data_IF_890623925585
#
_entry.id   IF_890623925585
#
_cell.length_a   1.000
_cell.length_b   1.000
_cell.length_c   1.000
_cell.angle_alpha   90.00
_cell.angle_beta   90.00
_cell.angle_gamma   90.00
#
_symmetry.space_group_name_H-M   'P 1'
#
loop_
_entity.id
_entity.type
_entity.pdbx_description
1 polymer ?
#
# COMPACT_ATOMS: atom_id res chain seq x y z
N UNK A 1 21.08 -6.53 4.49
CA UNK A 1 20.95 -5.37 4.73
C UNK A 1 19.55 -4.74 3.97
N UNK A 2 18.70 -4.79 4.99
CA UNK A 2 17.75 -4.50 5.07
C UNK A 2 17.19 -3.05 4.29
N UNK A 3 16.31 -3.19 3.21
CA UNK A 3 15.75 -2.42 2.17
C UNK A 3 15.05 -1.66 3.19
N UNK A 4 15.01 -0.71 4.01
CA UNK A 4 14.01 0.28 4.89
C UNK A 4 13.74 1.23 3.50
N UNK A 5 13.03 0.55 2.38
CA UNK A 5 12.62 1.52 1.92
C UNK A 5 10.72 2.32 2.55
N UNK A 6 11.03 3.42 2.88
CA UNK A 6 10.04 4.10 3.61
C UNK A 6 8.69 3.22 3.11
N UNK A 7 7.96 2.99 4.19
CA UNK A 7 6.87 2.52 4.42
C UNK A 7 5.70 3.99 4.18
N UNK A 8 5.88 4.35 3.07
CA UNK A 8 4.59 5.61 2.85
C UNK A 8 3.79 5.16 2.29
N UNK A 9 2.43 5.32 2.73
CA UNK A 9 1.10 5.30 1.60
C UNK A 9 0.88 5.72 0.37
N UNK A 10 0.60 5.03 -0.69
CA UNK A 10 0.65 5.08 -1.89
C UNK A 10 -0.62 5.88 -2.57
N UNK A 11 -1.80 6.07 -1.64
CA UNK A 11 -2.84 5.97 -2.32
C UNK A 11 -3.45 4.94 -2.23
N UNK A 12 -4.91 5.45 -2.68
CA UNK A 12 -5.94 4.33 -2.91
C UNK A 12 -6.13 3.85 -4.33
N UNK A 13 -5.16 4.24 -4.92
CA UNK A 13 -5.17 3.72 -6.68
C UNK A 13 -3.65 2.88 -6.63
N UNK A 14 -2.68 3.47 -5.94
CA UNK A 14 -1.38 2.86 -5.68
C UNK A 14 -0.07 3.00 -6.25
N UNK A 15 -0.35 4.32 -7.01
CA UNK A 15 1.22 5.52 -7.41
C UNK A 15 1.59 4.20 -8.36
N UNK A 16 1.70 4.27 -9.85
CA UNK A 16 2.79 3.75 -10.43
C UNK A 16 4.36 4.03 -9.94
N UNK A 17 5.05 2.70 -10.24
CA UNK A 17 6.49 2.93 -10.03
C UNK A 17 7.44 3.56 -8.89
N UNK A 18 8.41 3.19 -8.88
CA UNK A 18 9.19 3.69 -7.64
C UNK A 18 9.64 5.32 -7.55
N UNK A 19 8.78 5.84 -7.67
CA UNK A 19 9.41 7.15 -8.08
C UNK A 19 7.36 7.94 -7.59
N UNK A 20 6.26 7.03 -7.46
CA UNK A 20 5.04 7.74 -6.97
C UNK A 20 5.60 8.23 -5.50
N UNK A 21 5.70 9.31 -5.71
CA UNK A 21 5.44 10.28 -4.33
C UNK A 21 4.48 9.69 -3.57
N UNK A 22 4.75 9.05 -2.29
CA UNK A 22 3.50 8.19 -1.44
C UNK A 22 2.74 9.54 -0.70
N UNK A 23 1.66 9.45 -1.10
CA UNK A 23 0.57 10.19 0.05
C UNK A 23 1.49 10.63 1.17
N UNK A 24 1.73 11.97 1.46
CA UNK A 24 2.02 12.00 3.04
C UNK A 24 1.27 11.63 3.94
N UNK A 25 0.33 10.78 4.39
CA UNK A 25 -0.10 10.35 5.08
C UNK A 25 0.86 9.94 6.72
N UNK A 26 0.16 10.54 7.56
CA UNK A 26 0.93 10.69 8.85
C UNK A 26 0.63 9.22 9.46
N UNK A 27 -0.25 8.24 8.70
CA UNK A 27 -0.70 7.42 9.65
C UNK A 27 0.00 6.21 10.27
N UNK A 28 0.24 6.43 11.48
CA UNK A 28 1.32 5.09 11.39
C UNK A 28 1.03 3.38 11.38
N UNK A 29 -0.19 3.35 11.20
CA UNK A 29 -0.51 1.96 10.63
C UNK A 29 -0.19 1.79 9.17
N UNK A 30 0.54 0.95 8.58
CA UNK A 30 0.61 1.13 7.24
C UNK A 30 0.46 -0.47 6.77
N UNK A 31 -0.23 -0.94 6.20
CA UNK A 31 -0.81 -1.93 5.30
C UNK A 31 -0.27 -2.58 4.12
N UNK A 32 0.46 -3.73 3.93
CA UNK A 32 1.03 -4.29 2.43
C UNK A 32 -0.90 -5.08 2.12
N UNK A 33 -1.38 -4.54 0.93
CA UNK A 33 -2.45 -5.52 -0.03
C UNK A 33 -1.52 -5.82 -0.96
N UNK A 34 -2.03 -7.33 -1.01
CA UNK A 34 -1.32 -7.92 -2.29
C UNK A 34 -2.15 -7.48 -3.65
N UNK A 35 -1.40 -7.83 -4.83
CA UNK A 35 -1.77 -7.39 -6.15
C UNK A 35 -1.76 -8.46 -7.08
N UNK A 36 -2.30 -8.90 -8.16
CA UNK A 36 -2.10 -9.56 -9.35
C UNK A 36 -1.16 -9.46 -10.49
N UNK A 37 -0.12 -10.15 -10.58
CA UNK A 37 1.18 -9.60 -11.23
C UNK A 37 1.46 -7.88 -11.47
N UNK A 38 1.29 -7.50 -9.99
CA UNK A 38 2.03 -6.52 -9.50
C UNK A 38 2.28 -6.03 -8.08
N UNK A 39 3.50 -5.74 -8.02
CA UNK A 39 3.65 -5.44 -6.57
C UNK A 39 2.69 -5.32 -5.27
N UNK A 40 3.37 -5.61 -3.88
CA UNK A 40 1.82 -5.26 -3.60
C UNK A 40 2.02 -3.95 -2.44
N UNK A 41 0.68 -3.46 -2.95
CA UNK A 41 0.32 -1.80 -2.46
C UNK A 41 0.39 -1.55 -0.85
N UNK A 42 1.32 -0.40 -0.82
CA UNK A 42 1.55 -0.03 0.26
C UNK A 42 0.46 1.36 1.23
N UNK A 43 -0.52 0.87 1.90
CA UNK A 43 -1.92 2.34 2.34
C UNK A 43 -1.79 2.08 3.63
N UNK A 44 -1.97 3.47 3.74
CA UNK A 44 -2.45 3.48 5.37
C UNK A 44 -3.91 3.15 6.10
N UNK A 45 -4.11 3.07 6.63
CA UNK A 45 -5.52 2.70 7.67
C UNK A 45 -7.11 3.39 7.04
N UNK A 46 -6.29 5.13 6.53
CA UNK A 46 -7.71 6.11 6.00
C UNK A 46 -7.50 4.78 4.44
N UNK A 47 -6.82 4.93 3.65
CA UNK A 47 -6.69 4.30 1.61
C UNK A 47 -7.23 3.21 1.97
N UNK A 48 -7.14 2.24 3.42
CA UNK A 48 -7.18 0.63 3.16
C UNK A 48 -8.39 -0.08 2.04
N UNK A 49 -9.28 1.11 2.68
CA UNK A 49 -10.82 0.72 2.22
C UNK A 49 -11.09 1.01 0.97
N UNK A 50 -10.74 2.14 0.38
CA UNK A 50 -10.86 2.76 -1.04
C UNK A 50 -9.51 1.90 -1.94
N UNK A 51 -8.78 1.84 -1.17
CA UNK A 51 -7.64 0.61 -2.06
C UNK A 51 -8.15 -0.57 -2.48
N UNK A 52 -8.89 -1.73 -1.85
CA UNK A 52 -9.52 -2.70 -1.60
C UNK A 52 -10.70 -2.54 -3.05
N UNK A 53 -11.19 -1.30 -3.25
CA UNK A 53 -12.36 -0.80 -4.11
C UNK A 53 -12.06 -0.92 -5.43
N UNK A 54 -10.37 0.28 -5.81
CA UNK A 54 -10.39 1.38 -5.94
C UNK A 54 -9.10 0.97 -7.18
N UNK A 55 -8.26 0.10 -6.31
CA UNK A 55 -6.91 -0.88 -6.63
C UNK A 55 -6.77 -1.74 -8.03
N UNK A 56 -6.30 -1.53 -9.21
CA UNK A 56 -5.73 -2.74 -9.83
C UNK A 56 -5.53 -3.95 -9.25
N UNK A 57 -6.02 -5.11 -9.60
CA UNK A 57 -5.18 -6.94 -9.50
C UNK A 57 -5.45 -6.68 -7.83
N UNK A 58 -6.47 -5.86 -7.15
CA UNK A 58 -6.19 -6.60 -5.93
C UNK A 58 -7.23 -7.92 -5.76
N UNK A 59 -6.24 -8.80 -5.13
CA UNK A 59 -7.08 -10.57 -5.19
C UNK A 59 -8.09 -10.29 -4.56
N UNK A 60 -8.85 -11.24 -4.37
CA UNK A 60 -9.74 -12.25 -4.21
C UNK A 60 -10.21 -12.95 -3.56
N UNK A 61 -10.06 -13.83 -2.42
CA UNK A 61 -9.85 -13.12 -0.86
C UNK A 61 -8.69 -12.14 -1.18
N UNK A 62 -9.09 -10.67 -0.25
CA UNK A 62 -7.55 -9.73 -0.08
C UNK A 62 -7.08 -10.56 0.70
N UNK A 63 -5.25 -10.52 0.29
CA UNK A 63 -4.19 -10.58 1.10
C UNK A 63 -3.69 -9.34 1.84
N UNK A 64 -3.87 -8.94 3.02
CA UNK A 64 -3.48 -8.11 3.60
C UNK A 64 -2.58 -7.84 5.05
N UNK A 65 -1.54 -7.64 4.97
CA UNK A 65 -0.64 -7.34 6.24
C UNK A 65 -0.21 -6.04 6.75
N UNK A 66 -0.41 -6.03 8.15
CA UNK A 66 0.08 -5.15 8.85
C UNK A 66 1.38 -4.71 8.85
N UNK A 67 2.43 -4.11 8.55
CA UNK A 67 3.69 -3.75 8.33
C UNK A 67 4.30 -2.40 9.35
N UNK A 68 3.38 -1.74 9.85
CA UNK A 68 3.64 -0.65 10.27
C UNK A 68 4.34 0.92 9.90
N UNK A 69 4.63 1.94 10.31
CA UNK A 69 5.74 2.59 9.97
C UNK A 69 7.39 2.39 10.89
N UNK A 70 8.09 2.34 10.44
CA UNK A 70 9.36 2.21 11.59
C UNK A 70 9.54 3.28 12.68
#
# INVERSE_FOLDING_TARGET
MSVHRNARCRGPYGGDGDQADGTGCDDPAVFEVARYRLPALRVCAVHLGPCLLLAGGVLWPPEIRLIGRP
#
